data_IF_749903866411
#
_entry.id   IF_749903866411
#
_cell.length_a   1.000
_cell.length_b   1.000
_cell.length_c   1.000
_cell.angle_alpha   90.00
_cell.angle_beta   90.00
_cell.angle_gamma   90.00
#
_symmetry.space_group_name_H-M   'P 1'
#
loop_
_entity.id
_entity.type
_entity.pdbx_description
1 polymer ?
#
# COMPACT_ATOMS: atom_id res chain seq x y z
N UNK A 1 20.80 15.74 -8.19
CA UNK A 1 21.60 14.29 -7.96
C UNK A 1 20.86 13.43 -8.84
N UNK A 2 21.72 12.90 -10.06
CA UNK A 2 21.31 11.85 -10.61
C UNK A 2 22.37 10.68 -10.74
N UNK A 3 20.95 9.65 -10.33
CA UNK A 3 21.12 8.22 -9.60
C UNK A 3 21.41 7.41 -11.09
N UNK A 4 22.60 6.67 -10.83
CA UNK A 4 23.35 5.88 -12.24
C UNK A 4 21.88 4.95 -12.18
N UNK A 5 22.42 4.54 -13.82
CA UNK A 5 21.07 3.34 -14.20
C UNK A 5 20.89 2.05 -12.97
N UNK A 6 22.61 1.49 -12.60
CA UNK A 6 22.99 0.15 -11.42
C UNK A 6 21.80 1.02 -10.43
N UNK A 7 22.30 2.18 -9.50
CA UNK A 7 21.75 2.19 -8.47
C UNK A 7 19.94 2.41 -8.48
N UNK A 8 19.52 2.89 -9.61
CA UNK A 8 17.90 2.75 -10.25
C UNK A 8 17.45 1.51 -9.84
N UNK A 9 17.96 0.71 -10.83
CA UNK A 9 17.61 -0.80 -10.63
C UNK A 9 17.88 -1.82 -9.16
N UNK A 10 18.72 -1.52 -8.87
CA UNK A 10 19.31 -1.60 -7.11
C UNK A 10 18.13 -1.39 -6.65
N UNK A 11 17.21 0.09 -6.50
CA UNK A 11 16.35 0.78 -5.97
C UNK A 11 15.12 -0.08 -6.42
N UNK A 12 14.92 -0.44 -7.27
CA UNK A 12 13.41 -0.96 -7.92
C UNK A 12 13.45 -2.47 -7.56
N UNK A 13 14.15 -2.93 -7.49
CA UNK A 13 14.20 -4.39 -7.25
C UNK A 13 14.28 -4.16 -5.79
N UNK A 14 14.79 -3.61 -4.85
CA UNK A 14 14.54 -3.64 -3.06
C UNK A 14 12.99 -3.06 -3.09
N UNK A 15 12.74 -2.39 -3.87
CA UNK A 15 11.41 -2.14 -3.61
C UNK A 15 10.18 -2.48 -4.16
N UNK A 16 10.26 -3.60 -4.95
CA UNK A 16 9.78 -4.91 -5.23
C UNK A 16 9.68 -5.80 -4.35
N UNK A 17 10.97 -6.35 -3.77
CA UNK A 17 11.21 -7.19 -2.80
C UNK A 17 10.33 -6.60 -1.45
N UNK A 18 10.66 -5.41 -1.19
CA UNK A 18 9.71 -5.38 0.29
C UNK A 18 8.33 -5.06 0.68
N UNK A 19 7.57 -5.28 -0.86
CA UNK A 19 6.15 -5.32 -1.25
C UNK A 19 5.58 -7.17 -1.98
N UNK A 20 6.93 -8.07 -1.48
CA UNK A 20 6.77 -9.37 -1.68
C UNK A 20 6.88 -9.54 -3.41
N UNK A 21 7.14 -8.87 -4.07
CA UNK A 21 7.67 -9.11 -5.55
C UNK A 21 8.65 -9.27 -5.97
N UNK A 22 9.69 -9.94 -5.13
CA UNK A 22 10.82 -10.69 -5.61
C UNK A 22 10.56 -11.49 -6.56
N UNK A 23 11.49 -11.86 -7.90
CA UNK A 23 11.44 -12.77 -9.05
C UNK A 23 10.13 -12.35 -9.96
N UNK A 24 10.00 -11.09 -9.77
CA UNK A 24 8.47 -10.66 -10.54
C UNK A 24 9.32 -9.42 -11.65
N UNK A 25 10.32 -8.62 -11.18
CA UNK A 25 10.54 -7.34 -11.87
C UNK A 25 10.14 -7.26 -13.57
N UNK A 26 10.67 -8.32 -14.36
CA UNK A 26 10.47 -8.57 -15.64
C UNK A 26 8.87 -8.81 -16.09
N UNK A 27 7.52 -9.04 -15.13
CA UNK A 27 6.26 -9.07 -15.43
C UNK A 27 5.98 -8.58 -16.12
N UNK A 28 4.87 -8.50 -17.58
CA UNK A 28 3.70 -7.23 -17.78
C UNK A 28 2.68 -7.59 -16.91
N UNK A 29 2.16 -6.33 -16.81
CA UNK A 29 0.72 -5.61 -15.99
C UNK A 29 -0.26 -7.10 -15.93
N UNK A 30 0.03 -7.48 -17.35
CA UNK A 30 -0.75 -8.51 -17.80
C UNK A 30 -0.69 -9.78 -17.23
N UNK A 31 0.10 -9.74 -16.69
CA UNK A 31 0.92 -11.46 -15.99
C UNK A 31 0.96 -11.59 -14.65
N UNK A 32 0.74 -10.10 -13.86
CA UNK A 32 0.30 -9.90 -12.84
C UNK A 32 -1.28 -10.39 -11.50
N UNK A 33 -1.49 -10.95 -10.83
CA UNK A 33 -2.62 -11.13 -10.06
C UNK A 33 -3.12 -9.62 -9.99
N UNK A 34 -4.19 -9.67 -9.28
CA UNK A 34 -4.69 -8.76 -8.69
C UNK A 34 -4.04 -7.73 -7.26
N UNK A 35 -3.65 -8.55 -6.42
CA UNK A 35 -2.65 -8.47 -5.31
C UNK A 35 -1.41 -7.94 -5.81
N UNK A 36 -0.73 -8.64 -6.83
CA UNK A 36 0.32 -8.46 -7.42
C UNK A 36 0.63 -6.80 -7.80
N UNK A 37 -0.61 -6.81 -8.35
CA UNK A 37 -0.84 -4.85 -9.63
C UNK A 37 -1.11 -4.13 -8.01
N UNK A 38 -1.42 -4.45 -7.00
CA UNK A 38 -1.65 -3.58 -6.17
C UNK A 38 -0.47 -3.29 -5.58
N UNK A 39 0.31 -4.34 -5.00
CA UNK A 39 1.67 -4.62 -4.74
C UNK A 39 2.35 -3.30 -5.20
N UNK A 40 2.37 -3.87 -6.88
CA UNK A 40 2.93 -2.71 -7.68
C UNK A 40 3.18 -1.40 -7.49
N UNK A 41 1.32 -0.83 -7.10
CA UNK A 41 0.99 0.12 -7.06
C UNK A 41 1.76 0.80 -6.23
N UNK A 42 1.90 0.13 -5.01
CA UNK A 42 2.00 0.40 -3.55
C UNK A 42 3.66 0.73 -3.78
N UNK A 43 4.91 -0.09 -4.24
CA UNK A 43 5.95 -0.04 -4.55
C UNK A 43 5.98 1.23 -5.16
N UNK A 44 5.52 1.47 -6.32
CA UNK A 44 5.43 3.01 -7.05
C UNK A 44 5.14 4.06 -5.95
N UNK A 45 4.36 4.37 -4.82
CA UNK A 45 4.28 5.23 -4.22
C UNK A 45 5.33 5.14 -3.25
N UNK A 46 6.11 4.41 -3.16
CA UNK A 46 7.51 4.27 -2.15
C UNK A 46 8.61 4.81 -2.53
N UNK A 47 8.85 4.95 -3.89
CA UNK A 47 9.96 5.61 -4.78
C UNK A 47 10.83 6.30 -4.12
N UNK A 48 9.66 7.55 -3.47
CA UNK A 48 10.28 8.95 -3.34
C UNK A 48 10.62 8.55 -1.74
N UNK A 49 10.48 7.81 -1.04
CA UNK A 49 10.64 7.43 0.19
C UNK A 49 8.94 8.27 0.88
N UNK A 50 8.07 8.24 0.40
CA UNK A 50 7.32 8.95 1.28
C UNK A 50 6.92 9.30 2.70
N UNK A 51 6.58 10.00 3.97
CA UNK A 51 6.30 9.64 5.24
C UNK A 51 4.97 9.43 5.17
N UNK A 52 4.04 9.52 4.20
CA UNK A 52 2.82 9.75 4.59
C UNK A 52 2.27 8.72 2.73
N UNK A 53 1.38 7.69 3.13
CA UNK A 53 0.43 6.69 1.71
C UNK A 53 -0.58 7.18 2.25
N UNK A 54 -1.58 7.36 0.94
CA UNK A 54 -2.48 7.04 1.15
C UNK A 54 -3.04 6.43 -0.18
N UNK A 55 -4.51 5.65 0.84
CA UNK A 55 -4.74 4.39 0.24
C UNK A 55 -6.21 4.18 -0.22
N UNK A 56 -6.90 4.51 -1.34
CA UNK A 56 -8.21 4.76 -1.45
C UNK A 56 -8.74 3.31 -2.06
N UNK A 57 -9.38 2.82 -0.82
CA UNK A 57 -10.43 1.56 -1.13
C UNK A 57 -9.18 0.16 -1.66
N UNK A 58 -8.62 0.28 -0.72
CA UNK A 58 -7.34 -0.88 -1.50
C UNK A 58 -7.38 -2.22 -1.12
N UNK A 59 -8.18 -2.79 -0.98
CA UNK A 59 -8.69 -4.05 -1.22
C UNK A 59 -10.13 -4.39 -1.64
N UNK A 60 -10.64 -3.22 -2.14
CA UNK A 60 -11.80 -3.38 -3.25
C UNK A 60 -12.03 -4.33 -3.81
N UNK A 61 -11.49 -4.81 -4.60
CA UNK A 61 -11.61 -5.67 -5.69
C UNK A 61 -10.45 -6.84 -5.31
N UNK A 62 -10.25 -7.22 -4.37
CA UNK A 62 -9.41 -8.68 -4.01
C UNK A 62 -10.33 -9.11 -2.48
N UNK A 63 -9.96 -10.72 -3.62
CA UNK A 63 -10.42 -11.85 -2.19
C UNK A 63 -9.90 -11.38 -1.05
N UNK A 64 -10.69 -11.86 0.06
CA UNK A 64 -10.51 -11.80 1.17
C UNK A 64 -8.95 -12.64 1.76
N UNK A 65 -8.18 -13.35 1.42
CA UNK A 65 -7.13 -13.83 1.47
C UNK A 65 -6.02 -12.87 0.79
N UNK A 66 -6.32 -12.04 0.01
CA UNK A 66 -5.19 -11.43 -0.67
C UNK A 66 -5.42 -9.65 0.07
N UNK A 67 -6.42 -9.22 0.15
CA UNK A 67 -6.59 -8.09 0.48
C UNK A 67 -6.13 -8.32 1.89
N UNK A 68 -6.23 -9.44 3.17
CA UNK A 68 -5.58 -9.51 3.93
C UNK A 68 -4.11 -9.03 4.23
N UNK A 69 -3.40 -9.81 3.00
CA UNK A 69 -2.11 -9.85 2.74
C UNK A 69 -1.80 -8.06 2.50
N UNK A 70 -2.46 -7.55 2.01
CA UNK A 70 -2.21 -6.08 1.21
C UNK A 70 -2.27 -5.44 2.48
N UNK A 71 -3.66 -5.19 3.58
CA UNK A 71 -3.52 -4.49 4.49
C UNK A 71 -2.34 -5.88 6.01
N UNK A 72 -1.81 -6.19 6.07
CA UNK A 72 -0.99 -7.01 6.35
C UNK A 72 0.77 -5.99 5.78
N UNK A 73 0.79 -5.68 4.36
CA UNK A 73 1.91 -5.05 3.96
C UNK A 73 1.51 -3.80 4.90
N UNK A 74 0.50 -2.80 5.11
CA UNK A 74 0.22 -1.91 5.02
C UNK A 74 0.45 -1.38 6.86
N UNK A 75 0.12 -2.39 7.19
CA UNK A 75 0.43 -2.71 8.86
C UNK A 75 1.93 -2.36 8.68
N UNK A 76 2.87 -2.96 8.20
CA UNK A 76 4.43 -3.33 8.28
C UNK A 76 4.91 -2.02 8.27
N UNK A 77 4.45 -0.94 7.09
CA UNK A 77 4.87 0.30 6.67
C UNK A 77 4.44 0.97 7.97
N UNK A 78 3.31 0.81 8.39
CA UNK A 78 3.15 1.75 9.31
C UNK A 78 4.51 1.75 10.21
N UNK A 79 4.50 0.25 10.99
CA UNK A 79 5.48 -0.23 11.99
C UNK A 79 6.86 0.57 11.62
N UNK A 80 7.24 0.50 10.26
CA UNK A 80 8.99 0.79 9.95
C UNK A 80 8.53 2.84 9.58
N UNK A 81 7.84 3.08 10.46
CA UNK A 81 7.49 4.64 10.72
C UNK A 81 6.76 5.19 9.86
N UNK A 82 6.09 4.94 8.65
CA UNK A 82 5.17 5.59 7.71
C UNK A 82 3.77 5.97 8.32
N UNK A 83 2.83 6.84 7.84
CA UNK A 83 1.61 6.87 8.10
C UNK A 83 1.09 6.72 6.88
N UNK A 84 0.03 5.87 7.37
CA UNK A 84 -0.89 5.22 6.14
C UNK A 84 -2.41 5.93 6.17
N UNK A 85 -2.75 6.19 5.73
CA UNK A 85 -4.08 7.57 6.04
C UNK A 85 -4.88 6.15 4.71
N UNK A 86 -5.84 5.70 5.04
CA UNK A 86 -6.62 4.67 4.29
C UNK A 86 -7.91 4.99 4.44
N UNK A 87 -8.61 5.57 2.80
CA UNK A 87 -9.93 5.29 2.69
C UNK A 87 -10.80 4.26 2.23
N UNK A 88 -11.89 4.15 3.41
CA UNK A 88 -12.88 2.31 2.98
C UNK A 88 -14.45 2.90 3.56
N UNK A 89 -14.96 2.07 2.89
CA UNK A 89 -16.23 1.64 3.19
C UNK A 89 -16.43 0.55 4.02
N UNK A 90 -15.44 -0.25 4.19
CA UNK A 90 -15.38 -1.72 5.00
C UNK A 90 -14.83 -1.71 6.39
N UNK A 91 -15.92 -1.92 6.90
CA UNK A 91 -15.56 -1.76 8.84
C UNK A 91 -14.31 -2.71 9.00
N UNK A 92 -14.60 -3.92 8.51
CA UNK A 92 -13.40 -5.08 8.80
C UNK A 92 -12.41 -3.92 8.77
N UNK A 93 -12.02 -3.19 7.88
CA UNK A 93 -10.63 -2.96 7.45
C UNK A 93 -10.25 -1.52 8.97
N UNK A 94 -11.03 -1.31 9.44
CA UNK A 94 -11.22 -0.23 11.18
C UNK A 94 -10.21 -0.94 12.11
N UNK A 95 -10.34 -2.51 12.29
CA UNK A 95 -9.97 -3.42 13.10
C UNK A 95 -8.49 -2.80 13.31
N UNK A 96 -7.79 -2.92 11.70
CA UNK A 96 -6.14 -2.29 11.94
C UNK A 96 -6.20 -0.82 11.97
N UNK A 97 -6.36 -0.29 12.38
CA UNK A 97 -6.39 1.34 12.05
C UNK A 97 -6.03 1.73 13.35
N UNK A 98 -5.06 2.67 13.47
CA UNK A 98 -4.64 3.65 15.49
C UNK A 98 -5.94 4.84 15.51
N UNK A 99 -6.34 4.88 14.32
CA UNK A 99 -7.28 5.95 14.25
C UNK A 99 -8.52 6.14 12.99
N UNK A 100 -9.56 6.21 13.55
CA UNK A 100 -10.87 6.09 12.45
C UNK A 100 -11.36 7.52 12.65
N UNK A 101 -11.39 7.74 11.76
CA UNK A 101 -12.38 9.41 11.42
C UNK A 101 -13.39 8.60 9.97
N UNK A 102 -14.84 9.27 10.80
CA UNK A 102 -15.92 8.74 9.77
C UNK A 102 -16.29 9.90 9.52
N UNK A 103 -16.88 10.10 8.14
CA UNK A 103 -17.13 11.41 7.50
C UNK A 103 -18.66 11.14 6.96
N UNK A 104 -19.73 11.64 6.56
CA UNK A 104 -21.04 11.94 6.48
C UNK A 104 -21.11 12.99 6.26
N UNK A 105 -21.83 12.85 5.10
CA UNK A 105 -22.22 13.97 3.78
C UNK A 105 -20.92 15.38 4.11
N UNK A 106 -19.24 14.99 3.88
CA UNK A 106 -18.55 15.89 3.97
C UNK A 106 -18.39 16.26 5.00
N UNK A 107 -18.53 15.73 6.03
CA UNK A 107 -18.21 16.30 7.30
C UNK A 107 -17.76 14.83 8.76
N UNK A 108 -17.20 15.42 9.24
CA UNK A 108 -16.40 14.38 10.59
C UNK A 108 -17.94 14.18 11.17
N UNK A 109 -18.67 13.21 11.30
CA UNK A 109 -19.65 12.28 12.58
C UNK A 109 -18.95 11.79 13.55
N UNK A 110 -17.70 11.12 13.10
CA UNK A 110 -16.74 10.26 14.55
C UNK A 110 -15.48 10.31 14.28
N UNK A 111 -14.78 10.51 15.20
CA UNK A 111 -12.83 10.41 15.12
C UNK A 111 -12.73 9.38 16.57
N UNK A 112 -12.31 8.18 16.68
CA UNK A 112 -11.95 7.51 17.44
C UNK A 112 -10.36 7.30 17.12
N UNK A 113 -9.78 8.48 17.67
CA UNK A 113 -8.34 8.82 18.09
C UNK A 113 -7.85 7.90 18.75
#
# INVERSE_FOLDING_TARGET
LRTSAREKAGRSDSLLASVGLSGKEKRLPSELSGGECQRVAIARALVHDPSVLLADEPTGNLDSATGEQILDLFSRLHKAGKTVLMVTHNRANLFRATRAIRLRDGKVAEDDG
#
